data_IF_817662145958
#
_entry.id   IF_817662145958
#
_cell.length_a   1.000
_cell.length_b   1.000
_cell.length_c   1.000
_cell.angle_alpha   90.00
_cell.angle_beta   90.00
_cell.angle_gamma   90.00
#
_symmetry.space_group_name_H-M   'P 1'
#
loop_
_entity.id
_entity.type
_entity.pdbx_description
1 polymer ?
#
# COMPACT_ATOMS: atom_id res chain seq x y z
N UNK A 1 -29.40 8.69 -16.38
CA UNK A 1 -28.41 8.11 -15.41
C UNK A 1 -27.35 7.86 -15.60
N UNK A 2 -26.40 8.82 -14.99
CA UNK A 2 -25.13 8.48 -15.59
C UNK A 2 -24.37 7.26 -15.62
N UNK A 3 -23.39 6.46 -16.25
CA UNK A 3 -22.75 5.03 -16.61
C UNK A 3 -21.68 5.19 -15.42
N UNK A 4 -22.53 4.35 -14.50
CA UNK A 4 -21.28 4.14 -12.69
C UNK A 4 -19.76 3.11 -13.37
N UNK A 5 -18.75 3.25 -13.80
CA UNK A 5 -17.62 2.88 -13.88
C UNK A 5 -17.20 1.78 -12.41
N UNK A 6 -16.89 0.72 -12.71
CA UNK A 6 -16.19 -0.24 -11.87
C UNK A 6 -14.55 0.73 -11.07
N UNK A 7 -14.67 0.92 -9.97
CA UNK A 7 -13.23 1.31 -9.69
C UNK A 7 -11.92 0.66 -8.83
N UNK A 8 -11.22 1.51 -8.27
CA UNK A 8 -9.82 0.52 -8.03
C UNK A 8 -9.10 1.57 -6.98
N UNK A 9 -9.00 1.07 -5.66
CA UNK A 9 -8.15 1.81 -5.11
C UNK A 9 -6.34 1.50 -5.37
N UNK A 10 -5.59 2.00 -5.16
CA UNK A 10 -4.43 2.24 -5.81
C UNK A 10 -3.23 2.07 -4.52
N UNK A 11 -2.76 0.94 -4.21
CA UNK A 11 -1.57 1.43 -2.83
C UNK A 11 -0.15 1.03 -3.34
N UNK A 12 0.94 2.17 -2.57
CA UNK A 12 1.73 2.38 -3.59
C UNK A 12 2.65 1.36 -2.59
N UNK A 13 3.79 0.63 -3.03
CA UNK A 13 4.92 0.12 -2.16
C UNK A 13 5.76 0.75 -1.34
N UNK A 14 6.27 0.08 -0.46
CA UNK A 14 7.24 1.00 0.33
C UNK A 14 8.28 2.21 -0.29
N UNK A 15 7.66 3.32 -0.18
CA UNK A 15 8.61 5.04 -0.58
C UNK A 15 8.07 5.44 -2.00
N UNK A 16 6.93 4.60 -2.59
CA UNK A 16 5.88 5.16 -3.63
C UNK A 16 4.88 6.11 -3.55
N UNK A 17 4.39 6.95 -3.91
CA UNK A 17 3.67 8.18 -3.68
C UNK A 17 2.21 7.48 -4.98
N UNK A 18 1.36 8.72 -4.78
CA UNK A 18 0.47 8.61 -5.36
C UNK A 18 0.55 9.35 -7.05
N UNK A 19 1.29 10.19 -7.23
CA UNK A 19 1.82 10.76 -8.16
C UNK A 19 2.27 9.26 -9.17
N UNK A 20 3.67 8.93 -8.71
CA UNK A 20 3.80 7.56 -9.18
C UNK A 20 3.24 6.36 -9.65
N UNK A 21 2.13 5.86 -8.92
CA UNK A 21 1.12 5.62 -9.35
C UNK A 21 0.01 6.34 -10.29
N UNK A 22 -0.20 7.62 -10.54
CA UNK A 22 -1.03 8.34 -11.34
C UNK A 22 0.36 8.06 -12.80
N UNK A 23 1.65 7.90 -12.33
CA UNK A 23 2.27 8.31 -13.67
C UNK A 23 2.43 9.72 -14.03
N UNK A 24 2.42 10.73 -13.30
CA UNK A 24 2.72 12.18 -12.93
C UNK A 24 4.22 11.97 -12.92
N UNK A 25 4.59 11.47 -12.08
CA UNK A 25 6.40 11.78 -11.71
C UNK A 25 6.99 10.56 -12.27
N UNK A 26 8.42 11.35 -13.01
CA UNK A 26 9.67 11.17 -13.34
C UNK A 26 10.43 10.69 -12.51
N UNK A 27 9.94 9.41 -11.67
CA UNK A 27 11.25 9.08 -10.77
C UNK A 27 11.84 9.61 -9.44
N UNK A 28 11.48 10.80 -9.50
CA UNK A 28 12.00 11.47 -8.16
C UNK A 28 12.40 10.52 -7.16
N UNK A 29 11.83 9.56 -6.80
CA UNK A 29 11.89 8.31 -5.94
C UNK A 29 12.27 7.13 -6.33
N UNK A 30 14.02 7.56 -6.47
CA UNK A 30 15.38 6.08 -6.54
C UNK A 30 14.90 5.10 -5.75
N UNK A 31 13.92 4.57 -5.41
CA UNK A 31 13.71 3.04 -4.76
C UNK A 31 14.80 2.09 -4.98
N UNK A 32 15.89 2.16 -5.20
CA UNK A 32 16.54 1.12 -5.54
C UNK A 32 17.80 1.27 -6.41
N UNK A 33 18.98 0.66 -6.21
CA UNK A 33 20.16 0.53 -7.07
C UNK A 33 19.58 -0.52 -7.61
N UNK A 34 18.26 -0.64 -7.98
CA UNK A 34 18.17 -1.67 -9.29
C UNK A 34 17.85 -0.65 -10.76
N UNK A 35 18.60 -1.03 -12.10
CA UNK A 35 17.95 -0.44 -13.06
C UNK A 35 16.59 -0.48 -13.51
N UNK A 36 16.16 0.09 -12.81
CA UNK A 36 14.32 0.42 -12.87
C UNK A 36 13.96 0.88 -14.12
N UNK A 37 13.18 0.45 -15.35
CA UNK A 37 13.19 1.04 -16.58
C UNK A 37 12.12 2.14 -16.16
N UNK A 38 12.00 3.09 -16.67
CA UNK A 38 11.06 4.29 -16.37
C UNK A 38 10.19 3.92 -15.71
N UNK A 39 9.64 4.67 -15.01
CA UNK A 39 8.10 4.86 -14.14
C UNK A 39 6.96 4.51 -15.22
N UNK A 40 6.69 3.99 -16.25
CA UNK A 40 5.75 3.22 -16.72
C UNK A 40 5.39 2.39 -16.64
N UNK A 41 6.66 1.24 -15.97
CA UNK A 41 5.77 0.12 -15.33
C UNK A 41 5.54 0.56 -14.05
N UNK A 42 5.73 1.39 -12.97
CA UNK A 42 5.15 1.87 -11.43
C UNK A 42 3.48 2.86 -11.56
N UNK A 43 3.17 2.92 -12.60
CA UNK A 43 1.81 3.83 -13.05
C UNK A 43 0.77 2.85 -13.01
N UNK A 44 0.48 2.14 -11.77
CA UNK A 44 -0.42 1.22 -11.70
C UNK A 44 -1.83 1.58 -11.37
N UNK A 45 -2.22 2.71 -11.15
CA UNK A 45 -3.75 3.75 -11.32
C UNK A 45 -3.53 3.98 -12.88
N UNK A 46 -2.35 4.14 -13.51
CA UNK A 46 -2.62 4.62 -14.86
C UNK A 46 -2.89 3.75 -15.53
N UNK A 47 -2.59 2.19 -15.47
CA UNK A 47 -2.43 1.27 -16.19
C UNK A 47 -4.49 1.02 -16.07
N UNK A 48 -4.85 1.12 -14.44
CA UNK A 48 -6.26 0.74 -14.91
C UNK A 48 -7.33 1.59 -15.22
N UNK A 49 -6.80 2.54 -15.29
CA UNK A 49 -7.84 4.14 -16.14
C UNK A 49 -7.41 3.70 -17.64
N UNK A 50 -6.45 3.34 -17.96
CA UNK A 50 -6.40 2.75 -20.14
C UNK A 50 -7.12 1.47 -19.93
N UNK A 51 -7.73 1.11 -18.67
CA UNK A 51 -8.71 -0.37 -18.94
C UNK A 51 -10.38 -0.21 -19.06
N UNK A 52 -10.44 1.45 -18.30
CA UNK A 52 -11.79 2.03 -18.09
C UNK A 52 -12.01 2.09 -17.15
N UNK A 53 -11.35 1.70 -15.97
CA UNK A 53 -11.67 1.89 -14.18
C UNK A 53 -11.68 3.08 -13.86
N UNK A 54 -12.18 4.11 -12.87
CA UNK A 54 -11.98 4.89 -12.14
C UNK A 54 -10.48 4.25 -11.35
N UNK A 55 -9.28 5.01 -11.30
CA UNK A 55 -8.54 4.58 -10.06
C UNK A 55 -8.39 6.22 -9.57
N UNK A 56 -8.26 5.32 -8.00
CA UNK A 56 -7.78 6.20 -6.85
C UNK A 56 -6.44 6.01 -6.29
N UNK A 57 -5.77 6.83 -6.27
CA UNK A 57 -4.13 6.45 -5.84
C UNK A 57 -4.22 7.12 -4.29
N UNK A 58 -3.07 6.82 -3.59
CA UNK A 58 -3.26 7.09 -1.95
C UNK A 58 -1.58 7.06 -1.95
N UNK A 59 -1.51 8.32 -1.16
CA UNK A 59 0.46 7.62 -0.42
C UNK A 59 0.18 6.55 0.90
N UNK A 60 0.73 5.99 1.15
CA UNK A 60 1.39 4.94 2.23
C UNK A 60 1.90 6.12 3.97
N UNK A 61 1.04 5.66 4.89
CA UNK A 61 1.64 6.61 5.94
C UNK A 61 3.08 7.05 6.16
N UNK A 62 3.66 8.15 6.43
CA UNK A 62 4.92 8.37 6.39
C UNK A 62 5.32 8.73 4.84
N UNK A 63 5.13 8.52 4.14
CA UNK A 63 5.44 8.20 2.42
C UNK A 63 5.20 9.71 2.17
N UNK A 64 5.57 10.49 0.90
CA UNK A 64 5.02 11.46 -0.08
C UNK A 64 5.10 12.61 0.71
N UNK A 65 3.61 12.88 0.60
CA UNK A 65 2.84 14.26 1.18
C UNK A 65 2.42 14.07 2.86
N UNK A 66 2.30 12.57 3.18
CA UNK A 66 2.14 12.30 4.22
C UNK A 66 3.60 12.03 5.28
N UNK A 67 4.70 12.27 4.84
CA UNK A 67 5.69 11.99 5.77
C UNK A 67 6.32 13.07 6.39
N UNK A 68 6.92 13.08 7.15
CA UNK A 68 7.37 14.63 8.02
C UNK A 68 9.11 15.29 6.83
N UNK A 69 8.82 16.39 6.65
CA UNK A 69 10.35 17.42 5.24
C UNK A 69 10.23 16.53 4.34
N UNK A 70 9.29 15.22 3.70
CA UNK A 70 9.86 14.82 2.56
C UNK A 70 10.65 13.00 3.14
N UNK A 71 10.64 12.75 3.85
CA UNK A 71 11.37 12.07 4.50
C UNK A 71 10.50 10.72 4.83
N UNK A 72 10.96 9.77 4.21
CA UNK A 72 10.06 8.80 5.00
C UNK A 72 11.10 7.87 5.79
N UNK A 73 10.06 7.84 7.02
CA UNK A 73 10.18 7.30 8.02
C UNK A 73 9.44 6.68 8.95
N UNK A 74 8.72 5.57 8.12
CA UNK A 74 7.93 4.43 8.47
C UNK A 74 8.56 3.53 9.95
N UNK A 75 9.84 3.39 10.30
CA UNK A 75 10.15 2.64 11.18
C UNK A 75 9.50 3.35 12.58
N UNK A 76 9.90 4.71 12.47
CA UNK A 76 9.94 5.37 13.52
C UNK A 76 8.45 6.14 13.77
N UNK A 77 7.60 6.00 12.86
CA UNK A 77 6.13 6.01 12.85
C UNK A 77 5.89 5.00 13.65
N UNK A 78 6.23 3.75 13.09
CA UNK A 78 5.80 2.55 13.56
C UNK A 78 6.05 2.56 14.89
N UNK A 79 7.28 2.67 15.95
CA UNK A 79 7.57 2.76 16.84
C UNK A 79 6.63 3.73 17.39
N UNK A 80 6.78 4.87 17.33
CA UNK A 80 5.77 5.60 17.83
C UNK A 80 4.37 5.20 17.93
N UNK A 81 3.65 4.77 17.33
CA UNK A 81 2.48 4.46 17.04
C UNK A 81 2.08 3.16 18.02
N UNK A 82 2.98 2.50 18.38
CA UNK A 82 3.53 0.68 19.29
C UNK A 82 3.27 1.66 20.34
N UNK A 83 3.93 2.77 20.52
CA UNK A 83 3.80 3.22 21.99
C UNK A 83 2.38 4.04 22.64
N UNK A 84 1.36 4.72 21.69
CA UNK A 84 0.02 4.69 21.22
C UNK A 84 -0.56 3.61 21.57
N UNK A 85 -0.24 2.55 21.51
CA UNK A 85 -1.16 1.06 21.28
C UNK A 85 -1.95 1.25 20.08
N UNK A 86 -0.99 1.58 19.01
CA UNK A 86 -1.64 1.25 17.21
C UNK A 86 -0.55 0.35 17.14
N UNK A 87 -0.64 0.49 15.35
CA UNK A 87 0.07 -0.39 14.71
C UNK A 87 0.19 0.12 13.33
N UNK A 88 1.41 0.45 12.68
CA UNK A 88 1.75 1.40 11.42
C UNK A 88 0.62 0.70 10.45
N UNK A 89 0.27 -0.80 10.38
CA UNK A 89 -0.65 -1.67 9.18
C UNK A 89 -2.21 -1.41 10.04
N UNK A 90 -2.07 -1.31 11.13
CA UNK A 90 -3.82 -0.92 11.68
C UNK A 90 -4.07 0.50 11.18
N UNK A 91 -3.35 1.49 10.99
CA UNK A 91 -3.48 2.88 11.23
C UNK A 91 -3.68 2.72 9.25
N UNK A 92 -2.85 2.67 8.60
CA UNK A 92 -2.62 2.27 7.06
C UNK A 92 -4.19 1.99 6.98
N UNK A 93 -4.59 0.62 7.13
CA UNK A 93 -5.45 -0.08 6.82
C UNK A 93 -6.83 0.79 6.85
N UNK A 94 -6.88 1.57 8.31
CA UNK A 94 -8.02 2.46 8.70
C UNK A 94 -7.99 3.51 7.65
N UNK A 95 -6.75 4.19 6.96
CA UNK A 95 -6.57 5.41 6.16
C UNK A 95 -7.33 4.68 4.89
N UNK A 96 -6.96 3.75 4.60
CA UNK A 96 -7.21 3.13 3.53
C UNK A 96 -8.81 3.01 3.35
N UNK A 97 -9.43 2.12 4.16
CA UNK A 97 -10.61 2.17 4.61
C UNK A 97 -11.75 3.34 4.51
N UNK A 98 -10.99 4.46 4.93
CA UNK A 98 -11.79 5.48 5.03
C UNK A 98 -12.08 6.31 3.23
N UNK A 99 -10.48 5.93 2.89
CA UNK A 99 -10.83 6.26 1.05
C UNK A 99 -11.43 5.21 0.30
N UNK A 100 -11.75 4.16 0.85
CA UNK A 100 -12.85 3.31 -0.03
C UNK A 100 -14.46 3.50 0.61
N UNK A 101 -14.38 4.02 1.64
CA UNK A 101 -16.07 4.61 1.96
C UNK A 101 -16.38 5.65 1.40
N UNK A 102 -15.15 6.57 0.90
CA UNK A 102 -15.42 7.89 0.20
C UNK A 102 -15.90 7.19 -0.96
N UNK A 103 -14.85 6.86 -1.62
CA UNK A 103 -15.24 6.01 -3.74
C UNK A 103 -16.68 5.51 -3.32
N UNK A 104 -17.36 4.91 -2.44
CA UNK A 104 -18.48 4.20 -2.34
C UNK A 104 -19.87 5.34 -2.58
N UNK A 105 -19.46 6.36 -2.25
CA UNK A 105 -20.22 7.67 -1.85
C UNK A 105 -20.49 8.31 -3.41
N UNK A 106 -18.95 7.78 -4.52
CA UNK A 106 -19.05 8.74 -5.56
C UNK A 106 -20.23 8.23 -6.47
N UNK A 107 -20.92 9.59 -6.87
CA UNK A 107 -22.43 9.16 -7.84
C UNK A 107 -21.18 8.17 -8.96
N UNK A 108 -20.46 8.80 -9.79
CA UNK A 108 -19.57 8.19 -11.00
C UNK A 108 -19.25 6.33 -10.66
N UNK A 109 -19.25 5.92 -9.21
CA UNK A 109 -18.29 4.81 -9.07
C UNK A 109 -19.98 4.05 -9.20
N UNK A 110 -19.32 2.65 -9.17
CA UNK A 110 -19.85 0.92 -9.33
C UNK A 110 -19.76 0.81 -8.07
N UNK A 111 -20.42 0.74 -6.97
CA UNK A 111 -19.79 0.09 -5.71
C UNK A 111 -19.84 -0.95 -5.51
N UNK A 112 -20.41 -1.62 -6.19
CA UNK A 112 -20.42 -3.08 -6.28
C UNK A 112 -19.43 -3.99 -6.65
N UNK A 113 -18.46 -2.61 -7.78
CA UNK A 113 -17.37 -3.37 -8.45
C UNK A 113 -16.24 -2.64 -7.59
N UNK A 114 -15.80 -2.50 -6.61
CA UNK A 114 -14.58 -1.50 -6.16
C UNK A 114 -13.26 -2.72 -5.93
N UNK A 115 -12.39 -2.41 -6.78
CA UNK A 115 -10.86 -3.16 -6.17
C UNK A 115 -10.66 -2.43 -5.60
N UNK A 116 -9.54 -3.40 -4.90
CA UNK A 116 -8.17 -2.96 -3.96
C UNK A 116 -6.69 -3.52 -4.69
N UNK A 117 -6.15 -2.66 -5.26
CA UNK A 117 -4.83 -3.26 -5.76
C UNK A 117 -3.79 -2.64 -4.73
N UNK A 118 -2.74 -3.67 -4.62
CA UNK A 118 -1.53 -2.84 -3.58
C UNK A 118 -0.52 -3.42 -4.16
N UNK A 119 0.82 -2.77 -3.53
CA UNK A 119 2.08 -3.23 -4.36
C UNK A 119 3.03 -3.42 -3.61
N UNK A 120 3.89 -4.28 -3.28
CA UNK A 120 4.89 -4.82 -1.80
C UNK A 120 4.39 -4.10 -0.85
N UNK A 121 4.86 -3.58 -0.05
CA UNK A 121 3.92 -2.93 1.29
C UNK A 121 2.73 -2.66 0.94
N UNK A 122 2.26 -1.50 0.09
CA UNK A 122 0.57 -1.83 0.07
C UNK A 122 -0.02 -2.71 -0.10
N UNK A 123 0.87 -4.24 -0.54
CA UNK A 123 -0.37 -5.11 -0.26
C UNK A 123 -1.04 -5.59 1.51
N UNK A 124 0.39 -5.54 2.20
CA UNK A 124 -0.59 -5.43 3.84
C UNK A 124 -1.75 -5.14 4.16
N UNK A 125 -2.24 -4.30 3.94
CA UNK A 125 -3.57 -3.30 4.09
C UNK A 125 -4.43 -4.23 3.53
N UNK A 126 -4.32 -4.71 2.55
CA UNK A 126 -5.75 -5.50 1.75
C UNK A 126 -5.83 -7.14 2.73
N UNK A 127 -5.43 -7.31 3.54
CA UNK A 127 -5.59 -8.66 4.11
C UNK A 127 -6.31 -7.80 5.46
N UNK A 128 -6.00 -7.06 5.86
CA UNK A 128 -7.26 -5.93 6.88
C UNK A 128 -8.20 -5.79 6.46
N UNK A 129 -8.42 -5.09 5.29
CA UNK A 129 -9.42 -4.44 4.57
C UNK A 129 -10.67 -6.15 4.06
N UNK A 130 -10.09 -6.65 3.76
CA UNK A 130 -10.74 -8.29 3.49
C UNK A 130 -11.55 -8.70 4.60
N UNK A 131 -10.73 -8.50 5.92
CA UNK A 131 -11.41 -8.55 6.85
C UNK A 131 -12.66 -8.10 7.41
N UNK A 132 -12.36 -6.72 7.34
CA UNK A 132 -13.18 -5.44 7.80
C UNK A 132 -14.48 -5.56 6.74
N UNK A 133 -13.99 -5.29 5.61
CA UNK A 133 -15.27 -4.71 4.72
C UNK A 133 -15.39 -5.65 3.07
N UNK A 134 -16.39 -6.78 3.50
CA UNK A 134 -17.12 -7.98 2.78
C UNK A 134 -17.56 -7.41 1.30
N UNK A 135 -17.66 -6.15 0.95
CA UNK A 135 -18.34 -5.60 -0.08
C UNK A 135 -16.99 -5.11 -1.20
N UNK A 136 -15.77 -5.41 -0.56
CA UNK A 136 -14.70 -5.06 -1.78
C UNK A 136 -15.30 -6.55 -2.82
N UNK A 137 -15.05 -5.87 -3.90
CA UNK A 137 -15.14 -6.97 -5.73
C UNK A 137 -13.73 -7.85 -5.41
N UNK A 138 -12.37 -7.56 -5.35
CA UNK A 138 -11.61 -8.11 -5.55
C UNK A 138 -10.01 -7.40 -4.78
N UNK A 139 -9.26 -8.39 -4.78
CA UNK A 139 -8.08 -7.94 -4.37
C UNK A 139 -6.79 -8.30 -5.28
N UNK A 140 -6.18 -7.58 -5.30
CA UNK A 140 -5.16 -7.67 -6.37
C UNK A 140 -3.59 -7.14 -5.67
N UNK A 141 -2.73 -8.79 -5.44
CA UNK A 141 -1.32 -8.61 -4.54
C UNK A 141 -0.18 -8.36 -5.93
N UNK A 142 -0.05 -7.20 -5.93
CA UNK A 142 1.56 -7.30 -6.60
C UNK A 142 2.57 -7.59 -6.08
N UNK A 143 3.42 -8.40 -6.16
CA UNK A 143 4.66 -8.39 -5.89
C UNK A 143 4.69 -9.27 -4.03
N UNK A 144 3.78 -9.24 -3.59
CA UNK A 144 4.01 -9.49 -1.84
C UNK A 144 2.46 -10.67 -1.05
N UNK A 145 3.01 -11.46 -1.60
CA UNK A 145 1.97 -12.64 -0.83
C UNK A 145 2.51 -13.67 -0.33
N UNK A 146 3.05 -13.55 0.91
CA UNK A 146 4.03 -14.66 1.59
C UNK A 146 3.38 -15.42 2.94
N UNK A 147 3.51 -16.49 3.70
CA UNK A 147 2.75 -16.64 4.82
C UNK A 147 3.71 -16.29 5.58
N UNK A 148 2.92 -15.18 6.75
CA UNK A 148 3.82 -14.44 8.02
C UNK A 148 4.89 -15.19 8.64
N UNK A 149 4.62 -16.32 9.02
CA UNK A 149 5.79 -17.13 9.40
C UNK A 149 6.96 -17.00 9.03
N UNK A 150 6.92 -17.63 7.67
CA UNK A 150 8.17 -17.92 6.69
C UNK A 150 8.79 -16.69 6.45
N UNK A 151 8.30 -15.54 5.83
CA UNK A 151 8.40 -13.81 6.14
C UNK A 151 9.49 -13.72 7.38
N UNK A 152 8.70 -13.78 8.46
CA UNK A 152 9.74 -13.81 9.77
C UNK A 152 10.79 -14.30 9.87
N UNK A 153 10.41 -15.90 9.93
CA UNK A 153 11.78 -16.41 9.99
C UNK A 153 13.12 -16.52 8.76
N UNK A 154 12.69 -15.56 7.58
CA UNK A 154 13.46 -15.23 6.67
C UNK A 154 14.12 -13.71 6.86
N UNK A 155 13.17 -13.02 7.16
CA UNK A 155 13.64 -11.81 7.46
C UNK A 155 14.57 -11.73 9.30
N UNK A 156 14.66 -12.36 9.96
CA UNK A 156 15.24 -12.29 11.54
C UNK A 156 16.34 -13.40 11.09
N UNK A 157 16.74 -14.04 10.21
CA UNK A 157 18.08 -14.72 9.57
C UNK A 157 18.97 -13.69 9.51
N UNK A 158 20.42 -13.53 10.15
CA UNK A 158 21.26 -12.87 9.67
C UNK A 158 21.62 -12.88 8.27
N UNK A 159 22.03 -11.96 7.60
CA UNK A 159 22.34 -11.70 6.10
C UNK A 159 23.96 -12.39 6.40
N UNK A 160 24.29 -13.35 5.66
CA UNK A 160 26.03 -13.96 5.29
C UNK A 160 26.36 -12.39 5.09
N UNK A 161 26.26 -11.17 4.62
CA UNK A 161 27.01 -9.70 4.52
C UNK A 161 26.65 -9.10 5.51
N UNK A 162 25.93 -9.23 6.75
CA UNK A 162 25.19 -8.92 7.60
C UNK A 162 24.85 -7.35 7.49
N UNK A 163 24.55 -7.41 6.63
CA UNK A 163 23.08 -6.47 6.26
C UNK A 163 21.52 -7.20 6.42
N UNK A 164 20.78 -6.37 6.83
CA UNK A 164 19.54 -7.19 6.99
C UNK A 164 18.68 -6.63 5.59
N UNK A 165 18.05 -7.10 4.67
CA UNK A 165 17.41 -6.96 3.63
C UNK A 165 16.74 -5.94 3.88
N UNK A 166 15.49 -6.13 5.22
CA UNK A 166 14.34 -5.46 5.58
C UNK A 166 14.22 -5.27 7.44
N UNK A 167 15.20 -4.88 7.88
CA UNK A 167 15.16 -4.54 9.24
C UNK A 167 14.01 -4.75 10.35
N UNK A 168 13.23 -3.92 9.67
CA UNK A 168 12.14 -3.85 10.69
C UNK A 168 10.51 -3.71 10.36
N UNK A 169 10.85 -5.03 9.53
CA UNK A 169 9.24 -5.24 9.24
C UNK A 169 8.48 -6.24 10.05
N UNK A 170 8.81 -6.64 11.04
CA UNK A 170 8.05 -6.58 12.41
C UNK A 170 7.25 -5.83 13.32
N UNK A 171 8.01 -4.74 13.26
CA UNK A 171 7.73 -4.02 14.16
C UNK A 171 5.67 -3.01 13.42
N UNK A 172 5.73 -3.21 12.40
CA UNK A 172 4.65 -2.58 12.11
C UNK A 172 3.47 -3.59 11.65
N UNK A 173 3.70 -4.57 11.84
CA UNK A 173 2.77 -5.53 12.04
C UNK A 173 1.07 -5.24 13.46
N UNK A 174 -0.16 -5.38 13.18
CA UNK A 174 -0.65 -5.44 14.33
C UNK A 174 0.12 -6.35 14.60
N UNK A 175 0.11 -6.69 16.54
CA UNK A 175 0.80 -7.00 17.59
C UNK A 175 -0.49 -7.87 17.76
N UNK A 176 -0.29 -9.00 18.34
CA UNK A 176 -0.69 -10.55 17.96
C UNK A 176 -1.25 -10.95 16.44
N UNK A 177 -0.78 -10.77 15.87
CA UNK A 177 -1.67 -10.74 14.07
C UNK A 177 -0.93 -12.44 14.08
N UNK A 178 0.44 -12.11 15.12
CA UNK A 178 0.76 -14.29 14.66
C UNK A 178 0.26 -15.16 15.61
N UNK A 179 -0.77 -15.20 16.58
CA UNK A 179 -0.96 -15.77 17.60
C UNK A 179 -2.33 -16.30 17.02
#
# INVERSE_FOLDING_TARGET
AGHKAPAVLCIPGFGGSKEGLAGETEGDYELTSLPVEPVKKGAMALHYVKKGLVAVAVDNTSCAELSDNGYFDYLNTSRILLEMGWSYLGLTAYQDWNVLNWMKEQDFVNKERIIVSGFSLGTEPLMVLGALDPSIYAFVYNDFLCRTLERILVMTKPDPKGSRPFPNSIEHLIPGFLT
#
